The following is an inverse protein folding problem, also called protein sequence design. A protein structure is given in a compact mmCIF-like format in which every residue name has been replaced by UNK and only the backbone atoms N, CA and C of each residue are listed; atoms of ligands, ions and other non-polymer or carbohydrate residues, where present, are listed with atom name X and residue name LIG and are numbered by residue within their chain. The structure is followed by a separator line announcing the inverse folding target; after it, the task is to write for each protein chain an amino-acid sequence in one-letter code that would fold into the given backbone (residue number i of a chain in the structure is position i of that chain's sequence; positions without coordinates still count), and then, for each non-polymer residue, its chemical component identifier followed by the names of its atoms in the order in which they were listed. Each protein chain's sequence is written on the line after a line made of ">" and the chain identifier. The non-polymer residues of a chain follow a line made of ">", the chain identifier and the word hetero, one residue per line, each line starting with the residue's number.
data_IF_179552656123
#
_entry.id   IF_179552656123
#
_cell.length_a   1.000
_cell.length_b   1.000
_cell.length_c   1.000
_cell.angle_alpha   90.00
_cell.angle_beta   90.00
_cell.angle_gamma   90.00
#
_symmetry.space_group_name_H-M   'P 1'
#
loop_
_entity.id
_entity.type
_entity.pdbx_description
1 polymer ?
#
# COMPACT_ATOMS: atom_id res chain seq x y z
N UNK A 1 23.13 -13.48 3.03
CA UNK A 1 21.62 -13.23 2.53
C UNK A 1 21.88 -11.54 2.17
N UNK A 2 21.63 -11.03 1.41
CA UNK A 2 21.60 -9.51 0.90
C UNK A 2 20.40 -9.12 1.41
N UNK A 3 20.72 -8.12 2.71
CA UNK A 3 19.14 -7.50 3.14
C UNK A 3 19.27 -6.16 2.00
N UNK A 4 18.67 -6.25 0.83
CA UNK A 4 18.11 -4.90 0.14
C UNK A 4 16.76 -4.04 1.13
N UNK A 5 17.36 -2.24 0.89
CA UNK A 5 16.80 -1.98 1.69
C UNK A 5 14.75 -2.20 1.13
N UNK A 6 14.34 -2.63 1.83
CA UNK A 6 12.56 -2.87 1.33
C UNK A 6 12.03 -1.63 1.80
N UNK A 7 11.44 -1.24 0.68
CA UNK A 7 10.31 0.25 1.09
C UNK A 7 8.92 -0.50 1.84
N UNK A 8 8.63 -0.25 3.01
CA UNK A 8 7.34 -0.74 3.62
C UNK A 8 6.51 0.35 3.33
N UNK A 9 5.19 -0.15 3.09
CA UNK A 9 3.99 0.65 3.42
C UNK A 9 2.83 0.28 4.57
N UNK A 10 2.43 1.41 5.31
CA UNK A 10 1.19 0.77 6.14
C UNK A 10 0.08 1.59 5.82
N UNK A 11 -0.75 1.08 5.35
CA UNK A 11 -2.16 1.76 5.19
C UNK A 11 -3.43 1.41 6.69
N UNK A 12 -4.03 2.60 7.24
CA UNK A 12 -4.30 1.97 8.59
C UNK A 12 -5.93 3.51 8.56
N UNK A 13 -7.07 2.88 8.80
CA UNK A 13 -8.05 3.71 8.79
C UNK A 13 -9.01 4.19 9.99
N UNK A 14 -9.45 4.80 10.72
CA UNK A 14 -10.01 5.02 11.42
C UNK A 14 -11.30 3.95 11.67
N UNK A 15 -11.99 3.25 12.75
CA UNK A 15 -13.29 2.42 12.82
C UNK A 15 -14.40 3.07 12.01
N UNK A 16 -14.73 4.13 12.05
CA UNK A 16 -15.57 5.02 11.35
C UNK A 16 -15.70 5.30 9.53
N UNK A 17 -15.10 4.70 9.54
CA UNK A 17 -14.64 5.04 7.81
C UNK A 17 -14.61 3.66 7.15
N UNK A 18 -15.31 3.56 5.75
CA UNK A 18 -15.78 2.61 4.97
C UNK A 18 -14.80 2.41 3.55
N UNK A 19 -13.25 2.08 4.36
CA UNK A 19 -12.31 2.04 3.23
C UNK A 19 -11.49 0.72 3.99
N UNK A 20 -11.52 -0.21 2.58
CA UNK A 20 -10.89 -1.47 2.89
C UNK A 20 -9.36 -0.97 2.54
N UNK A 21 -8.53 -1.11 3.83
CA UNK A 21 -7.12 -0.58 3.20
C UNK A 21 -6.10 -2.04 2.83
N UNK A 22 -6.73 -3.05 2.87
CA UNK A 22 -6.54 -4.32 2.83
C UNK A 22 -6.25 -4.47 1.18
N UNK A 23 -7.57 -4.26 0.88
CA UNK A 23 -7.99 -3.75 -0.90
C UNK A 23 -7.00 -2.67 -1.38
N UNK A 24 -7.08 -2.17 -1.04
CA UNK A 24 -6.43 -0.64 -1.03
C UNK A 24 -4.86 -0.66 -1.42
N UNK A 25 -4.56 -1.52 -0.35
CA UNK A 25 -2.96 -1.57 -0.21
C UNK A 25 -2.37 -2.79 -1.57
N UNK A 26 -3.19 -3.82 -1.76
CA UNK A 26 -2.84 -4.69 -2.86
C UNK A 26 -2.93 -4.04 -4.33
N UNK A 27 -3.97 -3.43 -4.41
CA UNK A 27 -4.42 -2.44 -5.81
C UNK A 27 -3.11 -1.29 -5.86
N UNK A 28 -2.82 -0.75 -5.24
CA UNK A 28 -1.78 0.00 -5.22
C UNK A 28 -0.46 -1.31 -5.84
N UNK A 29 -0.26 -1.53 -4.44
CA UNK A 29 1.28 -2.45 -5.05
C UNK A 29 1.35 -3.16 -6.00
N UNK A 30 0.12 -3.73 -6.55
CA UNK A 30 0.44 -4.97 -7.54
C UNK A 30 1.03 -4.06 -8.83
N UNK A 31 0.72 -2.94 -9.19
CA UNK A 31 1.36 -1.76 -10.21
C UNK A 31 2.78 -1.90 -10.46
N UNK A 32 3.55 -1.53 -9.26
CA UNK A 32 4.71 -1.69 -8.95
C UNK A 32 5.40 -2.96 -8.82
N UNK A 33 5.02 -4.00 -9.27
CA UNK A 33 5.47 -5.42 -8.45
C UNK A 33 5.42 -5.49 -7.02
N UNK A 34 4.99 -4.59 -6.18
CA UNK A 34 5.15 -5.11 -4.82
C UNK A 34 4.48 -5.77 -3.99
N UNK A 35 4.06 -6.82 -2.93
CA UNK A 35 2.96 -7.77 -2.51
C UNK A 35 2.96 -7.02 -0.99
N UNK A 36 1.88 -7.36 -0.68
CA UNK A 36 1.31 -7.02 1.10
C UNK A 36 -0.18 -7.21 1.06
N UNK A 37 -0.89 -6.88 2.45
CA UNK A 37 -2.00 -7.44 2.84
C UNK A 37 -2.24 -7.30 4.40
N UNK A 38 -3.95 -7.14 4.69
CA UNK A 38 -4.29 -7.22 5.98
C UNK A 38 -5.44 -7.41 5.96
N UNK A 39 -5.95 -6.61 6.86
CA UNK A 39 -7.53 -6.42 7.48
C UNK A 39 -8.18 -5.28 6.70
N UNK A 40 -9.50 -4.80 6.65
CA UNK A 40 -10.01 -3.56 6.16
C UNK A 40 -9.34 -2.17 7.19
N UNK A 41 -9.30 -2.44 8.54
CA UNK A 41 -8.60 -1.50 8.91
C UNK A 41 -7.06 -1.61 9.10
N UNK A 42 -6.49 -2.30 8.74
CA UNK A 42 -5.23 -2.52 8.84
C UNK A 42 -4.09 -3.11 7.67
N UNK A 43 -3.36 -2.56 7.07
CA UNK A 43 -2.66 -3.72 5.94
C UNK A 43 -1.42 -2.56 5.83
N UNK A 44 -1.01 -3.72 5.45
CA UNK A 44 0.95 -3.37 5.34
C UNK A 44 1.27 -4.41 4.38
N UNK A 45 2.73 -4.19 3.70
CA UNK A 45 3.24 -4.74 2.23
C UNK A 45 4.49 -3.95 2.22
N UNK A 46 5.30 -4.17 0.71
CA UNK A 46 6.65 -3.36 0.53
C UNK A 46 6.62 -3.67 -1.15
N UNK A 47 7.50 -2.76 -1.49
CA UNK A 47 7.61 -2.70 -2.80
C UNK A 47 9.44 -3.42 -2.72
N UNK A 48 9.56 -3.28 -4.09
CA UNK A 48 10.94 -4.44 -4.45
C UNK A 48 12.38 -2.86 -4.86
N UNK A 49 11.38 -1.84 -5.53
CA UNK A 49 12.69 -0.52 -5.52
C UNK A 49 11.81 0.63 -4.57
N UNK A 50 12.87 1.32 -4.01
CA UNK A 50 11.81 2.49 -2.94
C UNK A 50 12.02 3.85 -4.08
N UNK A 51 12.61 3.80 -4.82
CA UNK A 51 12.75 4.71 -5.56
C UNK A 51 11.24 5.16 -6.68
N UNK A 52 10.59 3.72 -5.79
CA UNK A 52 9.15 3.94 -6.48
C UNK A 52 7.74 4.47 -5.31
N UNK A 53 8.43 4.99 -3.92
CA UNK A 53 7.66 5.70 -2.79
C UNK A 53 6.68 6.43 -3.13
N UNK A 54 7.29 7.47 -3.68
CA UNK A 54 5.94 8.93 -4.08
C UNK A 54 5.38 8.05 -5.30
N UNK A 55 5.56 7.29 -6.10
CA UNK A 55 4.77 7.28 -7.03
C UNK A 55 3.64 6.44 -6.88
N UNK A 56 4.19 5.41 -5.74
CA UNK A 56 3.13 4.23 -5.15
C UNK A 56 2.00 5.19 -4.27
N UNK A 57 2.31 6.56 -3.53
CA UNK A 57 1.71 6.80 -2.59
C UNK A 57 0.49 7.98 -3.28
N UNK A 58 0.83 8.28 -4.39
CA UNK A 58 0.22 9.27 -5.30
C UNK A 58 -1.01 8.08 -6.14
N UNK A 59 -0.56 7.38 -6.43
CA UNK A 59 -1.39 6.15 -6.78
C UNK A 59 -2.43 5.76 -6.28
N UNK A 60 -1.73 5.60 -4.60
CA UNK A 60 -3.67 5.25 -3.41
C UNK A 60 -3.86 6.00 -3.51
N UNK A 61 -3.25 7.43 -3.65
CA UNK A 61 -4.70 8.68 -3.18
C UNK A 61 -5.32 8.45 -4.36
N UNK A 62 -5.07 8.88 -5.76
CA UNK A 62 -5.88 8.43 -6.78
C UNK A 62 -6.87 7.60 -6.59
N UNK A 63 -6.50 6.72 -6.22
CA UNK A 63 -7.47 4.97 -5.76
C UNK A 63 -8.67 5.52 -4.53
N UNK A 64 -7.87 5.49 -3.53
CA UNK A 64 -8.70 6.26 -2.50
C UNK A 64 -9.47 7.24 -2.46
N UNK A 65 -9.62 8.47 -3.62
CA UNK A 65 -10.37 9.35 -3.67
C UNK A 65 -11.27 8.65 -5.16
N UNK A 66 -11.37 8.08 -6.04
CA UNK A 66 -12.34 6.99 -6.64
C UNK A 66 -12.90 6.03 -6.19
N UNK A 67 -12.48 5.68 -5.07
CA UNK A 67 -13.57 4.73 -3.59
C UNK A 67 -14.89 5.31 -3.30
#
# INVERSE_FOLDING_TARGET
>A
GLRAEKTQLIFARAENLDVDCGRLLRETLAQFGGRGGGQPTLAQGGLPDGGQLEAALEAAIERLRAS
#
